data_IF_395957543366
#
_entry.id   IF_395957543366
#
_cell.length_a   1.000
_cell.length_b   1.000
_cell.length_c   1.000
_cell.angle_alpha   90.00
_cell.angle_beta   90.00
_cell.angle_gamma   90.00
#
_symmetry.space_group_name_H-M   'P 1'
#
loop_
_entity.id
_entity.type
_entity.pdbx_description
1 polymer ?
#
# COMPACT_ATOMS: atom_id res chain seq x y z
N UNK A 1 -61.04 13.49 -1.53
CA UNK A 1 -60.12 12.74 -0.54
C UNK A 1 -59.28 11.65 -1.08
N UNK A 2 -59.60 11.48 -2.37
CA UNK A 2 -58.18 10.17 -3.24
C UNK A 2 -56.99 11.21 -3.63
N UNK A 3 -57.19 12.41 -3.87
CA UNK A 3 -56.16 12.75 -4.16
C UNK A 3 -54.92 13.05 -3.02
N UNK A 4 -55.54 13.45 -2.13
CA UNK A 4 -54.59 13.85 -0.70
C UNK A 4 -54.04 12.53 -0.47
N UNK A 5 -54.80 11.43 -0.14
CA UNK A 5 -54.11 10.15 0.30
C UNK A 5 -53.49 9.87 -0.78
N UNK A 6 -53.49 9.77 -2.37
CA UNK A 6 -52.61 9.29 -3.10
C UNK A 6 -51.18 10.90 -3.02
N UNK A 7 -51.31 12.18 -2.74
CA UNK A 7 -49.65 12.78 -2.47
C UNK A 7 -49.26 12.41 -1.13
N UNK A 8 -50.16 11.73 0.14
CA UNK A 8 -49.35 11.48 1.29
C UNK A 8 -48.43 10.00 0.89
N UNK A 9 -49.28 9.68 0.11
CA UNK A 9 -48.82 7.84 -0.28
C UNK A 9 -47.26 8.12 -1.21
N UNK A 10 -46.97 9.44 -2.21
CA UNK A 10 -46.21 9.61 -2.96
C UNK A 10 -45.33 10.73 -2.17
N UNK A 11 -45.86 10.86 -0.79
CA UNK A 11 -44.83 11.96 -0.07
C UNK A 11 -43.72 10.85 1.07
N UNK A 12 -44.48 9.68 1.35
CA UNK A 12 -43.81 8.80 1.59
C UNK A 12 -42.95 7.75 0.73
N UNK A 13 -43.15 7.94 -0.07
CA UNK A 13 -42.46 7.00 -1.35
C UNK A 13 -40.92 8.36 -1.51
N UNK A 14 -41.42 9.61 -1.54
CA UNK A 14 -39.94 9.87 -1.55
C UNK A 14 -39.26 10.54 0.00
N UNK A 15 -39.08 9.35 0.84
CA UNK A 15 -38.17 9.48 1.74
C UNK A 15 -36.98 9.71 1.06
N UNK A 16 -36.35 10.63 1.18
CA UNK A 16 -34.84 10.76 0.47
C UNK A 16 -33.90 10.30 1.56
N UNK A 17 -33.18 9.06 0.95
CA UNK A 17 -32.60 8.49 1.34
C UNK A 17 -31.25 9.48 1.26
N UNK A 18 -30.71 9.86 2.59
CA UNK A 18 -29.29 11.30 2.40
C UNK A 18 -28.25 10.00 2.18
N UNK A 19 -27.32 10.75 0.66
CA UNK A 19 -26.44 10.10 -0.14
C UNK A 19 -25.20 10.82 0.07
N UNK A 20 -23.85 9.98 0.15
CA UNK A 20 -23.11 10.84 0.80
C UNK A 20 -21.81 10.20 -0.90
N UNK A 21 -21.32 10.82 -1.18
CA UNK A 21 -20.24 10.48 -2.24
C UNK A 21 -18.52 10.23 -1.60
N UNK A 22 -18.08 9.08 -1.80
CA UNK A 22 -16.74 8.71 -1.09
C UNK A 22 -16.29 8.79 -2.74
N UNK A 23 -14.81 10.13 -2.74
CA UNK A 23 -14.35 10.03 -4.09
C UNK A 23 -12.67 9.49 -3.50
N UNK A 24 -11.81 8.57 -4.54
CA UNK A 24 -10.52 8.67 -4.09
C UNK A 24 -9.55 8.69 -5.55
N UNK A 25 -8.40 8.30 -5.68
CA UNK A 25 -7.16 8.69 -6.57
C UNK A 25 -6.50 7.88 -6.07
N UNK A 26 -6.24 6.60 -7.40
CA UNK A 26 -5.27 5.69 -7.62
C UNK A 26 -4.24 6.29 -8.30
N UNK A 27 -3.12 6.22 -7.45
CA UNK A 27 -1.37 6.62 -7.93
C UNK A 27 -0.67 5.87 -7.86
N UNK A 28 -0.16 5.48 -9.09
CA UNK A 28 0.99 3.97 -9.30
C UNK A 28 1.91 4.85 -9.65
N UNK A 29 2.59 5.66 -8.96
CA UNK A 29 3.95 6.35 -8.14
C UNK A 29 4.68 6.01 -9.72
N UNK A 30 5.07 5.05 -10.84
CA UNK A 30 5.69 5.06 -11.60
C UNK A 30 5.56 5.54 -12.58
N UNK A 31 4.39 5.60 -12.98
CA UNK A 31 3.80 5.97 -14.63
C UNK A 31 2.17 6.30 -14.39
N UNK A 32 1.80 7.67 -15.37
CA UNK A 32 -0.07 8.01 -15.10
C UNK A 32 -0.52 6.58 -15.14
N UNK A 33 -2.13 7.02 -15.26
CA UNK A 33 -2.88 5.93 -15.17
C UNK A 33 -2.87 5.91 -16.62
N UNK A 34 -3.03 4.88 -17.33
CA UNK A 34 -3.57 4.98 -18.96
C UNK A 34 -5.19 3.64 -19.25
N UNK A 35 -5.48 3.80 -20.22
CA UNK A 35 -6.72 3.70 -20.71
C UNK A 35 -6.93 1.82 -19.65
N UNK A 36 -5.34 1.35 -20.09
CA UNK A 36 -5.81 -0.21 -19.93
C UNK A 36 -5.63 -0.56 -18.48
N UNK A 37 -5.13 -0.28 -17.87
CA UNK A 37 -5.34 0.54 -16.30
C UNK A 37 -6.67 0.70 -15.71
N UNK A 38 -7.35 1.39 -16.51
CA UNK A 38 -8.51 1.88 -15.65
C UNK A 38 -9.50 0.45 -15.81
N UNK A 39 -9.62 -0.40 -17.06
CA UNK A 39 -10.52 -1.38 -17.23
C UNK A 39 -9.99 -2.28 -16.16
N UNK A 40 -8.58 -2.69 -15.91
CA UNK A 40 -8.23 -3.39 -14.81
C UNK A 40 -7.85 -3.26 -13.31
N UNK A 41 -8.53 -2.25 -13.27
CA UNK A 41 -8.21 -2.01 -11.50
C UNK A 41 -9.66 -1.44 -11.32
N UNK A 42 -10.55 -1.75 -9.79
CA UNK A 42 -11.85 -1.78 -9.78
C UNK A 42 -11.43 -1.65 -8.25
N UNK A 43 -12.62 -1.26 -7.22
CA UNK A 43 -12.92 -1.13 -5.91
C UNK A 43 -14.37 -0.85 -5.90
N UNK A 44 -14.42 -1.98 -4.57
CA UNK A 44 -15.44 -2.40 -3.75
C UNK A 44 -16.06 -1.88 -2.70
N UNK A 45 -17.01 -1.22 -2.24
CA UNK A 45 -17.42 -1.00 -1.02
C UNK A 45 -18.51 -1.80 -0.48
N UNK A 46 -18.31 -1.72 1.02
CA UNK A 46 -18.90 -3.11 1.26
C UNK A 46 -19.44 -2.14 2.84
N UNK A 47 -20.57 -2.08 3.24
CA UNK A 47 -20.91 -1.57 4.41
C UNK A 47 -20.88 -3.04 5.82
N UNK A 48 -20.09 -2.45 6.59
CA UNK A 48 -20.19 -3.10 7.53
C UNK A 48 -20.73 -2.97 9.16
N UNK A 49 -21.35 -3.67 10.05
CA UNK A 49 -21.43 -3.71 11.17
C UNK A 49 -20.38 -2.94 11.74
N UNK A 50 -21.13 -1.62 12.74
CA UNK A 50 -20.12 -0.98 13.76
C UNK A 50 -20.33 -1.54 14.75
N UNK A 51 -18.94 -1.46 15.65
CA UNK A 51 -19.04 -2.07 17.06
C UNK A 51 -19.98 -1.92 18.15
N UNK A 52 -21.36 -0.79 17.89
CA UNK A 52 -21.73 -0.33 18.51
C UNK A 52 -23.23 -0.84 18.68
N UNK A 53 -23.06 -1.29 17.03
CA UNK A 53 -24.60 -1.73 16.30
C UNK A 53 -25.36 -2.89 16.44
N UNK A 54 -26.22 -2.86 17.65
CA UNK A 54 -26.88 -4.61 17.97
C UNK A 54 -28.18 -4.39 17.06
N UNK A 55 -28.37 -4.05 16.23
CA UNK A 55 -28.92 -3.88 15.54
C UNK A 55 -28.63 -5.17 14.31
N UNK A 56 -28.56 -6.47 14.91
CA UNK A 56 -27.94 -7.89 13.84
C UNK A 56 -29.23 -8.08 12.79
N UNK A 57 -30.12 -7.16 12.12
CA UNK A 57 -31.17 -7.72 11.11
C UNK A 57 -31.92 -6.02 10.36
N UNK A 58 -31.40 -5.21 10.36
CA UNK A 58 -32.09 -4.72 9.97
C UNK A 58 -31.86 -4.32 8.26
N UNK A 59 -31.06 -4.64 7.69
CA UNK A 59 -31.08 -4.93 6.23
C UNK A 59 -30.64 -6.29 6.06
N UNK A 60 -32.21 -6.92 5.21
CA UNK A 60 -32.16 -7.67 4.05
C UNK A 60 -31.32 -8.34 3.73
N UNK A 61 -30.27 -6.69 2.94
CA UNK A 61 -29.27 -7.26 1.59
C UNK A 61 -28.05 -6.01 2.79
N UNK A 62 -26.68 -6.66 2.44
CA UNK A 62 -25.86 -5.47 3.12
C UNK A 62 -25.62 -5.22 1.76
N UNK A 63 -25.77 -3.65 2.19
CA UNK A 63 -25.39 -2.49 1.22
C UNK A 63 -23.43 -2.73 0.33
N UNK A 64 -23.69 -3.31 -1.10
CA UNK A 64 -22.59 -3.19 -1.87
C UNK A 64 -22.30 -2.76 -3.23
N UNK A 65 -20.91 -1.60 -3.30
CA UNK A 65 -20.93 -0.82 -4.48
C UNK A 65 -19.73 -1.25 -5.24
N UNK A 66 -19.54 -1.11 -6.43
CA UNK A 66 -18.45 -1.27 -6.96
C UNK A 66 -17.84 -0.09 -7.98
N UNK A 67 -16.91 0.80 -7.98
CA UNK A 67 -16.50 1.62 -8.57
C UNK A 67 -15.10 1.42 -9.69
N UNK A 68 -15.57 1.69 -10.58
CA UNK A 68 -13.78 2.15 -11.74
C UNK A 68 -13.16 3.32 -11.85
N UNK A 69 -12.13 3.04 -11.99
CA UNK A 69 -11.46 4.73 -12.70
C UNK A 69 -11.99 5.53 -13.51
N UNK A 70 -12.54 6.43 -13.63
CA UNK A 70 -13.00 7.76 -14.41
C UNK A 70 -12.21 8.27 -15.06
N UNK A 71 -10.93 7.99 -14.98
CA UNK A 71 -10.11 8.67 -16.23
C UNK A 71 -8.39 8.35 -15.59
N UNK A 72 -7.66 9.14 -16.56
CA UNK A 72 -6.25 9.04 -16.66
C UNK A 72 -5.50 9.67 -15.25
N UNK A 73 -6.32 10.52 -14.60
CA UNK A 73 -5.68 11.14 -13.04
C UNK A 73 -6.18 10.17 -12.10
N UNK A 74 -6.83 8.82 -12.90
CA UNK A 74 -6.83 7.73 -11.79
C UNK A 74 -8.02 7.89 -10.52
N UNK A 75 -8.95 8.54 -10.88
CA UNK A 75 -10.18 8.96 -10.01
C UNK A 75 -11.09 7.97 -9.94
N UNK A 76 -11.72 7.95 -8.55
CA UNK A 76 -13.01 6.94 -8.63
C UNK A 76 -13.84 7.45 -7.62
N UNK A 77 -14.94 7.15 -7.87
CA UNK A 77 -16.02 8.13 -7.46
C UNK A 77 -17.42 6.71 -6.59
N UNK A 78 -17.68 6.41 -5.35
CA UNK A 78 -18.77 5.91 -5.04
C UNK A 78 -19.71 7.11 -4.73
N UNK A 79 -20.76 7.11 -6.39
CA UNK A 79 -22.30 7.76 -5.59
C UNK A 79 -22.92 7.15 -4.65
N UNK A 80 -23.95 8.12 -3.95
CA UNK A 80 -25.26 7.73 -3.38
C UNK A 80 -24.72 6.44 -2.32
N UNK A 81 -23.79 6.41 -1.70
CA UNK A 81 -23.47 5.80 -0.33
C UNK A 81 -24.37 6.84 0.52
N UNK A 82 -25.39 5.42 1.03
CA UNK A 82 -26.71 5.56 2.45
C UNK A 82 -25.43 5.87 3.68
N UNK A 83 -25.62 6.90 3.85
CA UNK A 83 -25.19 7.45 5.66
C UNK A 83 -26.15 7.64 6.57
N UNK A 84 -26.21 8.05 7.77
CA UNK A 84 -26.68 8.15 8.98
C UNK A 84 -26.06 9.09 9.33
N UNK A 85 -27.14 10.37 9.13
CA UNK A 85 -26.91 11.62 9.59
C UNK A 85 -27.39 12.59 10.67
N UNK A 86 -27.02 11.42 11.73
CA UNK A 86 -28.07 12.01 13.10
C UNK A 86 -26.78 12.34 13.48
N UNK A 87 -26.79 12.83 14.40
CA UNK A 87 -25.39 13.73 15.47
C UNK A 87 -24.52 12.71 16.13
N UNK A 88 -23.20 12.69 15.69
CA UNK A 88 -22.61 11.64 16.22
C UNK A 88 -23.18 10.23 15.71
N UNK A 89 -23.91 10.27 14.83
CA UNK A 89 -23.93 8.63 14.21
C UNK A 89 -23.12 8.01 13.20
N UNK A 90 -22.13 7.34 13.28
CA UNK A 90 -21.08 6.37 12.52
C UNK A 90 -21.67 5.19 11.78
N UNK A 91 -21.62 5.72 10.38
CA UNK A 91 -21.70 4.33 9.54
C UNK A 91 -20.16 3.87 9.14
N UNK A 92 -20.01 2.62 9.26
CA UNK A 92 -18.92 1.71 8.52
C UNK A 92 -18.64 1.13 7.14
N UNK A 93 -17.90 1.50 6.74
CA UNK A 93 -17.61 1.03 4.95
C UNK A 93 -16.30 0.00 5.16
N UNK A 94 -16.03 -1.09 4.27
CA UNK A 94 -14.63 -1.07 3.61
C UNK A 94 -14.58 -1.14 2.45
N UNK A 95 -13.49 -0.29 2.09
CA UNK A 95 -13.15 -0.77 0.22
C UNK A 95 -12.00 -1.64 0.67
N UNK A 96 -12.27 -2.73 -0.59
CA UNK A 96 -11.03 -3.37 -1.00
C UNK A 96 -10.60 -2.91 -2.05
N UNK A 97 -9.21 -2.77 -2.66
CA UNK A 97 -9.21 -2.17 -3.43
C UNK A 97 -8.30 -3.38 -4.71
N UNK A 98 -8.47 -3.36 -5.78
CA UNK A 98 -8.39 -4.35 -6.89
C UNK A 98 -7.78 -3.86 -8.10
N UNK A 99 -6.84 -4.73 -8.30
CA UNK A 99 -5.82 -4.46 -10.06
C UNK A 99 -5.84 -6.23 -10.18
N UNK A 100 -6.08 -6.24 -11.43
CA UNK A 100 -4.84 -7.37 -12.06
C UNK A 100 -3.63 -7.29 -12.41
N UNK A 101 -3.40 -5.83 -12.39
CA UNK A 101 -1.71 -6.00 -12.98
C UNK A 101 -0.66 -5.16 -11.76
N UNK A 102 -1.38 -4.42 -10.95
CA UNK A 102 -0.56 -3.91 -9.69
C UNK A 102 -1.01 -4.55 -8.51
N UNK A 103 0.14 -4.58 -7.52
CA UNK A 103 -0.53 -4.65 -6.25
C UNK A 103 -0.20 -3.49 -5.50
N UNK A 104 -1.60 -3.32 -5.21
CA UNK A 104 -2.42 -2.03 -4.46
C UNK A 104 -2.16 -1.91 -2.90
N UNK A 105 -1.87 -0.66 -2.37
CA UNK A 105 -1.48 -0.38 -1.05
C UNK A 105 -2.39 0.95 -0.69
N UNK A 106 -3.11 0.92 -0.01
CA UNK A 106 -4.21 -0.02 1.01
C UNK A 106 -4.35 -0.77 0.15
N UNK A 107 -4.32 -2.40 0.75
CA UNK A 107 -5.22 -3.25 -0.05
C UNK A 107 -7.25 -3.13 0.65
N UNK A 108 -6.97 -3.07 1.94
CA UNK A 108 -8.09 -2.85 3.13
C UNK A 108 -8.19 -1.24 3.34
N UNK A 109 -9.18 -0.85 3.04
CA UNK A 109 -9.55 0.34 3.52
C UNK A 109 -10.46 0.36 5.26
N UNK A 110 -10.63 0.59 6.15
CA UNK A 110 -12.02 0.94 6.44
C UNK A 110 -12.46 2.65 7.03
N UNK A 111 -13.43 2.73 6.62
CA UNK A 111 -13.85 4.12 6.15
C UNK A 111 -15.21 4.36 7.32
N UNK A 112 -15.09 5.26 8.20
CA UNK A 112 -16.12 5.70 9.03
C UNK A 112 -16.22 7.02 9.04
N UNK A 113 -17.76 7.32 8.50
CA UNK A 113 -18.41 8.32 8.13
C UNK A 113 -19.14 8.47 9.84
N UNK A 114 -18.74 10.04 9.89
CA UNK A 114 -19.69 10.50 11.17
C UNK A 114 -21.00 11.31 10.85
N UNK A 115 -21.82 11.01 11.06
CA UNK A 115 -22.98 12.18 10.94
C UNK A 115 -22.65 13.58 11.85
N UNK A 116 -22.60 14.57 11.09
CA UNK A 116 -22.50 15.92 11.98
C UNK A 116 -24.00 16.82 12.13
N UNK A 117 -24.96 16.06 11.76
CA UNK A 117 -27.09 16.77 12.27
C UNK A 117 -27.35 17.06 11.06
N UNK A 118 -28.57 17.32 11.32
CA UNK A 118 -29.54 17.45 9.63
C UNK A 118 -29.48 19.04 9.22
N UNK A 119 -28.47 18.29 8.19
CA UNK A 119 -28.06 19.63 7.50
C UNK A 119 -26.74 20.27 7.40
N UNK A 120 -25.24 19.42 8.00
CA UNK A 120 -23.88 19.34 7.84
C UNK A 120 -23.76 18.21 7.12
N UNK A 121 -21.87 19.07 6.43
CA UNK A 121 -21.82 17.59 5.33
C UNK A 121 -21.37 16.22 6.54
N UNK A 122 -21.40 15.22 6.43
CA UNK A 122 -20.72 14.29 7.43
C UNK A 122 -19.41 13.85 7.30
N UNK A 123 -18.30 13.93 8.32
CA UNK A 123 -17.56 13.94 8.31
C UNK A 123 -16.76 12.57 7.68
N UNK A 124 -15.59 12.34 7.08
CA UNK A 124 -14.96 11.43 6.62
C UNK A 124 -13.71 11.07 7.13
N UNK A 125 -13.85 9.83 7.96
CA UNK A 125 -12.45 9.30 8.20
C UNK A 125 -12.15 7.83 7.68
N UNK A 126 -10.53 7.96 7.12
CA UNK A 126 -10.51 6.88 6.50
C UNK A 126 -9.08 5.68 7.43
N UNK A 127 -8.97 3.92 7.70
CA UNK A 127 -7.72 4.18 8.44
C UNK A 127 -7.32 2.67 7.52
N UNK A 128 -6.25 2.66 7.20
CA UNK A 128 -5.18 1.31 6.66
C UNK A 128 -5.67 0.26 7.42
N UNK A 129 -6.01 -0.74 6.47
CA UNK A 129 -6.15 -2.30 7.33
C UNK A 129 -5.53 -3.26 6.74
N UNK A 130 -4.95 -4.14 6.70
CA UNK A 130 -4.48 -5.67 6.72
C UNK A 130 -5.34 -6.96 5.98
N UNK A 131 -5.29 -7.46 5.25
CA UNK A 131 -6.01 -8.61 4.83
C UNK A 131 -5.80 -10.07 6.27
N UNK A 132 -6.84 -10.23 7.22
CA UNK A 132 -6.70 -11.07 7.70
C UNK A 132 -6.54 -10.68 9.50
N UNK A 133 -6.47 -9.45 9.83
CA UNK A 133 -6.67 -8.31 11.09
C UNK A 133 -8.14 -8.11 10.97
N UNK A 134 -8.57 -8.31 12.47
CA UNK A 134 -9.99 -7.67 12.55
C UNK A 134 -9.80 -5.91 12.71
N UNK A 135 -11.46 -5.33 12.24
CA UNK A 135 -11.58 -3.91 11.73
C UNK A 135 -11.85 -3.39 13.33
N UNK A 136 -12.35 -3.96 14.25
CA UNK A 136 -12.39 -3.31 15.08
C UNK A 136 -11.93 -4.77 16.36
N UNK A 137 -11.23 -3.49 17.20
CA UNK A 137 -10.56 -4.53 18.45
C UNK A 137 -11.95 -5.27 19.49
N UNK A 138 -11.45 -6.67 19.99
CA UNK A 138 -12.32 -7.24 20.43
C UNK A 138 -12.78 -6.32 22.05
N UNK A 139 -13.95 -6.62 22.48
CA UNK A 139 -14.48 -6.23 23.27
C UNK A 139 -13.25 -6.14 24.97
N UNK A 140 -13.24 -7.01 25.33
CA UNK A 140 -12.59 -7.61 26.32
C UNK A 140 -10.93 -7.48 26.54
N UNK A 141 -10.68 -6.59 25.28
CA UNK A 141 -8.96 -6.27 25.28
C UNK A 141 -9.16 -4.53 26.02
N UNK A 142 -8.47 -4.30 27.24
CA UNK A 142 -7.99 -3.07 27.75
C UNK A 142 -7.50 -2.45 27.01
N UNK A 143 -7.16 -1.02 26.57
CA UNK A 143 -6.53 -0.37 25.66
C UNK A 143 -5.84 -1.01 23.81
N UNK A 144 -7.27 -1.37 23.21
CA UNK A 144 -6.65 -2.11 22.24
C UNK A 144 -5.81 -1.41 21.19
N UNK A 145 -4.81 -1.89 20.39
CA UNK A 145 -3.76 -1.16 19.44
C UNK A 145 -4.96 -0.78 17.81
N UNK A 146 -4.97 0.64 17.82
CA UNK A 146 -5.80 1.12 16.73
C UNK A 146 -5.49 1.17 15.41
N UNK A 147 -6.55 0.99 14.45
CA UNK A 147 -5.62 0.90 13.07
C UNK A 147 -5.40 2.21 12.87
N UNK A 148 -4.03 2.74 12.08
CA UNK A 148 -3.40 3.59 11.62
C UNK A 148 -4.33 4.40 10.53
N UNK A 149 -4.46 5.37 11.16
CA UNK A 149 -5.11 6.79 10.12
C UNK A 149 -4.66 6.80 8.27
N UNK A 150 -5.47 7.19 7.59
CA UNK A 150 -4.79 6.70 6.27
C UNK A 150 -5.00 8.38 6.05
N UNK A 151 -4.50 9.27 6.05
CA UNK A 151 -4.28 10.61 5.72
C UNK A 151 -5.35 11.45 4.41
N UNK A 152 -6.45 12.11 4.29
CA UNK A 152 -6.78 12.24 3.01
C UNK A 152 -6.29 13.37 2.35
N UNK A 153 -6.02 12.97 0.34
CA UNK A 153 -5.80 14.27 0.21
C UNK A 153 -5.93 15.63 0.67
N UNK A 154 -5.27 16.78 -0.01
CA UNK A 154 -6.08 18.07 -0.03
C UNK A 154 -7.82 18.78 -0.26
N UNK A 155 -7.74 17.95 -1.55
CA UNK A 155 -9.25 17.37 -1.90
C UNK A 155 -10.28 16.78 -0.86
N UNK A 156 -9.83 16.35 0.06
CA UNK A 156 -10.96 15.46 1.08
C UNK A 156 -10.81 13.45 0.16
N UNK A 157 -9.95 13.23 -0.61
CA UNK A 157 -9.75 12.03 -1.35
C UNK A 157 -8.77 10.63 -1.08
N UNK A 158 -9.79 9.39 -1.11
CA UNK A 158 -8.93 8.63 -0.32
C UNK A 158 -7.45 8.41 -1.36
N UNK A 159 -6.21 8.13 -1.07
CA UNK A 159 -4.66 8.06 -2.25
C UNK A 159 -4.69 6.04 -1.64
N UNK A 160 -5.08 5.75 -2.86
CA UNK A 160 -4.79 4.13 -3.09
C UNK A 160 -3.17 4.31 -3.76
N UNK A 161 -2.24 3.62 -3.56
CA UNK A 161 -1.13 3.77 -3.67
C UNK A 161 -0.16 2.23 -4.45
N UNK A 162 0.56 1.90 -5.33
CA UNK A 162 1.14 0.49 -5.35
C UNK A 162 2.37 0.36 -4.39
N UNK A 163 2.26 -1.08 -3.83
CA UNK A 163 3.62 -1.61 -3.50
C UNK A 163 4.62 -1.43 -3.86
N UNK A 164 5.37 -0.41 -2.84
CA UNK A 164 6.63 0.13 -3.37
C UNK A 164 7.88 -1.09 -4.22
N UNK A 165 7.96 -1.78 -2.81
CA UNK A 165 8.56 -3.15 -3.03
C UNK A 165 8.51 -3.89 -4.25
N UNK A 166 7.32 -4.76 -4.89
CA UNK A 166 6.72 -5.20 -5.87
C UNK A 166 5.50 -4.41 -6.41
N UNK A 167 5.39 -3.55 -7.21
CA UNK A 167 4.62 -2.83 -7.84
C UNK A 167 3.60 -3.29 -8.68
N UNK A 168 4.45 -4.29 -9.51
CA UNK A 168 3.57 -5.27 -11.01
C UNK A 168 3.29 -6.32 -9.91
N UNK A 169 2.09 -7.27 -10.17
CA UNK A 169 1.96 -8.59 -9.87
C UNK A 169 1.79 -9.31 -11.05
N UNK A 170 3.15 -10.55 -11.25
CA UNK A 170 3.40 -11.51 -11.14
C UNK A 170 3.07 -12.70 -11.11
N UNK A 171 2.23 -13.00 -12.32
CA UNK A 171 2.05 -14.23 -12.49
C UNK A 171 2.41 -15.48 -13.31
N UNK A 172 3.61 -15.00 -13.73
CA UNK A 172 4.55 -16.00 -14.10
C UNK A 172 5.55 -15.99 -13.42
N UNK A 173 5.68 -16.93 -13.37
CA UNK A 173 7.33 -18.17 -13.08
C UNK A 173 8.12 -18.29 -13.43
N UNK A 174 9.29 -17.79 -13.75
CA UNK A 174 10.49 -18.38 -14.37
C UNK A 174 11.20 -19.65 -13.67
N UNK A 175 10.89 -20.77 -14.43
CA UNK A 175 11.44 -21.77 -13.77
C UNK A 175 13.05 -21.76 -13.58
N UNK A 176 13.69 -21.31 -14.63
CA UNK A 176 14.97 -21.75 -15.00
C UNK A 176 15.95 -19.84 -14.99
N UNK A 177 15.67 -19.32 -13.77
CA UNK A 177 16.67 -17.96 -14.16
C UNK A 177 17.86 -18.50 -14.14
N UNK A 178 18.24 -17.39 -15.11
CA UNK A 178 19.69 -17.54 -15.38
C UNK A 178 20.63 -17.45 -14.21
N UNK A 179 22.21 -17.64 -14.39
CA UNK A 179 23.13 -17.88 -13.68
C UNK A 179 23.07 -16.22 -12.86
N UNK A 180 22.80 -15.68 -13.63
CA UNK A 180 22.93 -13.88 -13.48
C UNK A 180 21.91 -13.69 -12.58
N UNK A 181 20.53 -14.28 -13.13
CA UNK A 181 19.14 -13.55 -12.22
C UNK A 181 18.80 -14.48 -11.56
N UNK A 182 19.32 -15.78 -10.79
CA UNK A 182 19.29 -16.52 -9.46
C UNK A 182 20.83 -17.03 -8.78
N UNK A 183 20.59 -17.74 -7.60
CA UNK A 183 21.57 -17.47 -6.50
C UNK A 183 22.51 -16.48 -6.16
N UNK A 184 23.93 -17.24 -5.80
CA UNK A 184 24.72 -16.17 -5.18
C UNK A 184 25.45 -14.88 -6.05
N UNK A 185 25.94 -15.66 -7.48
CA UNK A 185 26.34 -14.47 -8.42
C UNK A 185 25.15 -13.31 -8.39
N UNK A 186 23.44 -13.94 -8.76
CA UNK A 186 22.85 -12.66 -9.06
C UNK A 186 22.82 -11.53 -8.34
N UNK A 187 22.65 -12.70 -6.59
CA UNK A 187 23.12 -12.36 -5.48
C UNK A 187 23.97 -10.94 -5.05
N UNK A 188 25.02 -11.02 -5.40
CA UNK A 188 26.01 -10.14 -5.72
C UNK A 188 25.91 -8.99 -6.43
N UNK A 189 25.70 -9.10 -7.49
CA UNK A 189 25.66 -8.18 -9.09
C UNK A 189 24.21 -7.29 -8.36
N UNK A 190 23.07 -7.67 -7.63
CA UNK A 190 21.82 -6.99 -7.76
C UNK A 190 22.14 -6.17 -6.45
N UNK A 191 22.92 -6.15 -5.74
CA UNK A 191 23.35 -5.38 -4.58
C UNK A 191 24.35 -4.30 -4.71
N UNK A 192 24.53 -3.43 -4.87
CA UNK A 192 25.58 -2.51 -4.98
C UNK A 192 26.19 -2.68 -3.77
N UNK A 193 26.30 -2.97 -2.64
CA UNK A 193 27.28 -2.99 -1.59
C UNK A 193 27.90 -4.76 -1.34
N UNK A 194 27.25 -5.35 -1.74
CA UNK A 194 27.73 -7.02 -2.12
C UNK A 194 29.17 -6.46 -3.39
N UNK A 195 28.62 -6.36 -4.48
CA UNK A 195 28.93 -5.69 -5.75
C UNK A 195 30.24 -4.91 -4.91
N UNK A 196 30.37 -3.95 -4.42
CA UNK A 196 31.32 -2.78 -4.14
C UNK A 196 32.38 -3.69 -3.55
N UNK A 197 31.83 -4.54 -1.97
CA UNK A 197 33.09 -5.35 -1.60
C UNK A 197 33.42 -6.70 -2.17
N UNK A 198 32.64 -7.39 -3.26
CA UNK A 198 33.86 -8.02 -4.07
C UNK A 198 34.90 -7.41 -5.44
N UNK A 199 34.42 -6.65 -5.45
CA UNK A 199 35.08 -5.40 -6.59
C UNK A 199 36.36 -5.14 -5.44
N UNK A 200 36.54 -4.61 -4.10
CA UNK A 200 36.80 -4.54 -2.91
C UNK A 200 38.22 -5.48 -2.77
N UNK A 201 37.40 -6.67 -2.53
CA UNK A 201 38.92 -8.07 -2.64
C UNK A 201 39.08 -8.08 -3.94
N UNK A 202 38.31 -7.64 -4.76
CA UNK A 202 39.74 -8.47 -6.15
C UNK A 202 40.35 -7.31 -6.65
N UNK A 203 40.10 -5.92 -6.21
CA UNK A 203 41.18 -5.16 -6.37
C UNK A 203 42.56 -5.09 -5.02
N UNK A 204 42.24 -6.00 -3.80
CA UNK A 204 43.06 -6.43 -2.67
C UNK A 204 44.31 -7.56 -3.47
N UNK A 205 43.46 -8.55 -4.02
CA UNK A 205 44.28 -9.64 -4.36
C UNK A 205 45.12 -9.16 -5.67
N UNK A 206 44.26 -8.15 -7.03
CA UNK A 206 45.11 -7.80 -8.24
C UNK A 206 46.41 -6.57 -8.06
N UNK A 207 46.00 -5.71 -7.05
CA UNK A 207 46.62 -4.70 -6.83
C UNK A 207 48.25 -5.07 -6.74
N UNK A 208 48.57 -6.13 -5.63
CA UNK A 208 49.96 -5.95 -5.46
C UNK A 208 50.55 -6.72 -6.71
N UNK A 209 50.15 -7.70 -7.62
CA UNK A 209 50.43 -8.14 -9.56
C UNK A 209 50.81 -6.94 -9.75
N UNK A 210 49.34 -6.47 -10.11
CA UNK A 210 49.65 -4.90 -10.78
C UNK A 210 50.53 -3.86 -10.80
N UNK A 211 51.30 -3.82 -9.74
CA UNK A 211 52.15 -2.91 -8.27
C UNK A 211 53.31 -3.37 -8.92
N UNK A 212 53.90 -5.19 -9.38
CA UNK A 212 54.89 -5.23 -9.57
C UNK A 212 54.98 -5.47 -10.77
N UNK A 213 54.05 -4.87 -11.70
CA UNK A 213 54.25 -4.67 -13.12
C UNK A 213 54.38 -3.51 -13.70
N UNK A 214 53.99 -2.35 -12.92
CA UNK A 214 53.94 -1.07 -13.08
C UNK A 214 55.22 -0.72 -12.67
N UNK A 215 55.44 -0.52 -11.37
CA UNK A 215 56.33 -0.27 -10.56
C UNK A 215 56.83 -1.03 -9.53
N UNK A 216 58.11 -1.53 -10.27
CA UNK A 216 58.92 -2.79 -9.83
C UNK A 216 60.19 -1.85 -8.67
N UNK A 217 60.60 -0.65 -8.19
CA UNK A 217 61.07 -0.70 -7.24
C UNK A 217 60.64 0.02 -6.35
N UNK A 218 59.42 0.66 -6.20
CA UNK A 218 58.53 0.35 -5.13
C UNK A 218 57.79 -1.05 -4.30
N UNK A 219 58.09 -1.97 -5.01
CA UNK A 219 57.63 -3.76 -4.79
C UNK A 219 58.58 -3.92 -4.37
N UNK A 220 59.77 -3.74 -4.88
CA UNK A 220 61.18 -4.44 -3.94
C UNK A 220 61.18 -3.92 -3.05
N UNK A 221 60.81 -2.42 -2.71
CA UNK A 221 61.27 -1.60 -1.10
C UNK A 221 60.39 -2.28 -0.41
N UNK A 222 59.09 -2.29 -1.10
CA UNK A 222 57.85 -3.36 0.57
C UNK A 222 58.52 -5.13 0.68
N UNK A 223 58.90 -5.28 -0.38
CA UNK A 223 59.86 -7.01 -0.07
C UNK A 223 60.89 -6.95 1.07
N UNK A 224 61.67 -5.62 0.54
CA UNK A 224 62.83 -5.61 1.93
C UNK A 224 62.27 -5.10 2.96
N UNK A 225 61.31 -4.56 3.48
CA UNK A 225 60.77 -4.10 4.49
C UNK A 225 60.09 -5.33 5.43
N UNK A 226 59.42 -6.15 4.75
CA UNK A 226 58.54 -7.12 4.89
C UNK A 226 59.36 -8.39 5.77
N UNK A 227 60.77 -8.84 4.69
CA UNK A 227 61.57 -9.30 5.03
C UNK A 227 62.52 -9.18 6.43
N UNK A 228 62.67 -7.91 6.61
CA UNK A 228 63.04 -7.31 8.24
C UNK A 228 62.66 -7.43 9.12
N UNK A 229 60.94 -7.15 8.60
CA UNK A 229 59.91 -7.43 10.41
C UNK A 229 59.47 -8.94 10.34
N UNK A 230 60.13 -9.56 9.48
CA UNK A 230 59.60 -11.06 9.48
C UNK A 230 61.35 -11.48 10.17
N UNK A 231 62.69 -11.60 9.85
CA UNK A 231 63.16 -11.16 10.62
C UNK A 231 63.75 -10.93 11.41
N UNK A 232 63.19 -9.95 12.25
CA UNK A 232 63.39 -9.37 13.60
C UNK A 232 61.86 -9.92 14.38
N UNK A 233 61.06 -10.83 14.23
CA UNK A 233 60.26 -12.20 14.92
C UNK A 233 60.85 -13.38 14.88
N UNK A 234 62.00 -13.46 14.63
CA UNK A 234 62.92 -14.80 14.81
C UNK A 234 64.29 -14.24 15.89
N UNK A 235 64.41 -13.13 16.17
CA UNK A 235 65.26 -12.62 16.88
C UNK A 235 65.15 -12.55 18.32
N UNK A 236 63.51 -12.02 18.54
CA UNK A 236 62.79 -11.80 19.57
C UNK A 236 61.92 -13.31 20.56
N UNK A 237 62.91 -14.44 20.18
CA UNK A 237 62.57 -15.35 20.76
C UNK A 237 63.64 -16.32 22.15
#
# INVERSE_FOLDING_TARGET
MNLVILYLVICQLVTSSLAFDIKGRLDLRLRNVTQHDISRSYFTLYKIQGPNEQDKYSELVPYSKSATLQNTYGEFTFTDVPVDLGLNRTTYFTINSHSTEFNLKPNRVLIKITGNGSGQEPSLTAFENKFGREYFPSADIAFPETLKLLPLDTSGRLVITTINKQPFRRFMQIRNPGIFQSGPIASILTSKFKLAGVITVLFLVLFPIMLEKFDPETAKQMRQEKLQRENAKYVSK
#
